data_IF_513468683382
#
_entry.id   IF_513468683382
#
_cell.length_a   1.000
_cell.length_b   1.000
_cell.length_c   1.000
_cell.angle_alpha   90.00
_cell.angle_beta   90.00
_cell.angle_gamma   90.00
#
_symmetry.space_group_name_H-M   'P 1'
#
loop_
_entity.id
_entity.type
_entity.pdbx_description
1 polymer ?
#
# COMPACT_ATOMS: atom_id res chain seq x y z
N UNK A 1 -5.39 -8.36 12.12
CA UNK A 1 -5.69 -8.28 11.25
C UNK A 1 -5.15 -8.77 9.97
N UNK A 2 -4.56 -9.86 10.31
CA UNK A 2 -3.29 -10.10 8.75
C UNK A 2 -3.58 -11.44 8.55
N UNK A 3 -4.35 -12.49 8.74
CA UNK A 3 -5.70 -13.68 7.80
C UNK A 3 -5.52 -13.66 6.40
N UNK A 4 -6.02 -12.45 6.03
CA UNK A 4 -6.67 -12.73 4.52
C UNK A 4 -5.14 -12.50 3.02
N UNK A 5 -3.88 -11.99 3.90
CA UNK A 5 -3.26 -12.05 2.67
C UNK A 5 -2.39 -13.21 2.37
N UNK A 6 -2.34 -14.47 3.28
CA UNK A 6 -1.67 -15.91 3.50
C UNK A 6 -2.61 -16.50 2.45
N UNK A 7 -4.26 -16.30 2.39
CA UNK A 7 -4.27 -17.05 1.29
C UNK A 7 -4.74 -16.79 -0.09
N UNK A 8 -4.79 -15.73 -0.14
CA UNK A 8 -4.07 -14.69 -1.79
C UNK A 8 -2.88 -15.29 -1.96
N UNK A 9 -1.81 -15.05 -1.32
CA UNK A 9 -0.75 -15.31 -1.79
C UNK A 9 -0.53 -16.97 -2.11
N UNK A 10 -0.88 -18.38 -1.08
CA UNK A 10 -0.88 -19.68 -1.52
C UNK A 10 -1.29 -20.24 -2.65
N UNK A 11 -2.85 -19.00 -2.99
CA UNK A 11 -3.54 -19.33 -4.42
C UNK A 11 -2.47 -18.61 -5.44
N UNK A 12 -1.65 -17.43 -5.33
CA UNK A 12 -1.05 -17.16 -6.20
C UNK A 12 0.39 -17.74 -6.46
N UNK A 13 0.65 -18.20 -5.22
CA UNK A 13 2.16 -19.32 -5.82
C UNK A 13 1.89 -20.95 -6.14
N UNK A 14 0.13 -21.00 -6.05
CA UNK A 14 0.04 -22.73 -6.64
C UNK A 14 -0.72 -22.25 -8.31
N UNK A 15 -1.13 -21.06 -8.66
CA UNK A 15 -2.24 -20.67 -9.90
C UNK A 15 -0.94 -20.13 -10.73
N UNK A 16 0.09 -19.95 -10.39
CA UNK A 16 1.10 -19.00 -11.28
C UNK A 16 0.92 -19.20 -12.97
N UNK A 17 0.90 -20.52 -13.36
CA UNK A 17 0.33 -20.97 -15.25
C UNK A 17 -0.52 -20.18 -15.42
N UNK A 18 -1.24 -19.73 -14.79
CA UNK A 18 -2.75 -19.24 -15.43
C UNK A 18 -2.64 -17.21 -15.06
N UNK A 19 -2.04 -17.36 -14.68
CA UNK A 19 -1.46 -15.76 -14.43
C UNK A 19 -0.72 -15.44 -15.55
N UNK A 20 -0.80 -14.67 -16.45
CA UNK A 20 -0.02 -14.07 -17.45
C UNK A 20 1.77 -14.41 -17.42
N UNK A 21 2.20 -15.10 -17.13
CA UNK A 21 3.87 -15.41 -16.74
C UNK A 21 4.26 -15.62 -17.89
N UNK A 22 3.63 -16.27 -19.26
CA UNK A 22 4.41 -16.10 -20.38
C UNK A 22 5.05 -14.73 -21.10
N UNK A 23 4.99 -13.42 -20.44
CA UNK A 23 5.11 -12.49 -20.87
C UNK A 23 6.83 -12.54 -20.10
N UNK A 24 7.12 -13.60 -19.23
CA UNK A 24 8.40 -13.61 -18.31
C UNK A 24 9.21 -14.41 -18.46
N UNK A 25 8.67 -15.11 -19.09
CA UNK A 25 9.13 -16.78 -19.61
C UNK A 25 10.91 -16.26 -20.25
N UNK A 26 11.02 -15.27 -20.77
CA UNK A 26 12.24 -15.01 -21.26
C UNK A 26 13.16 -14.49 -20.15
N UNK A 27 12.78 -14.00 -19.04
CA UNK A 27 12.92 -13.31 -18.08
C UNK A 27 13.69 -14.45 -17.12
N UNK A 28 13.32 -15.86 -16.87
CA UNK A 28 13.09 -16.73 -16.04
C UNK A 28 14.40 -17.68 -16.78
N UNK A 29 14.08 -17.64 -18.39
CA UNK A 29 15.34 -18.73 -18.31
C UNK A 29 16.80 -17.86 -18.44
N UNK A 30 16.77 -17.17 -18.61
CA UNK A 30 17.76 -16.31 -18.39
C UNK A 30 18.43 -16.45 -17.31
N UNK A 31 17.43 -16.33 -16.05
CA UNK A 31 17.98 -16.47 -14.43
C UNK A 31 18.39 -17.73 -14.56
N UNK A 32 17.87 -18.84 -14.77
CA UNK A 32 17.69 -20.09 -14.71
C UNK A 32 19.08 -20.21 -15.35
N UNK A 33 19.78 -20.03 -16.79
CA UNK A 33 20.82 -20.46 -17.15
C UNK A 33 22.21 -19.51 -16.55
N UNK A 34 21.50 -18.35 -15.92
CA UNK A 34 23.04 -17.73 -15.45
C UNK A 34 23.04 -18.51 -13.76
N UNK A 35 21.80 -18.86 -13.08
CA UNK A 35 22.25 -19.73 -11.79
C UNK A 35 22.81 -21.22 -12.20
N UNK A 36 22.51 -21.37 -13.33
CA UNK A 36 23.63 -23.00 -13.91
C UNK A 36 24.89 -22.89 -13.80
N UNK A 37 24.90 -21.36 -14.27
CA UNK A 37 26.49 -21.50 -14.73
C UNK A 37 27.25 -21.04 -13.34
N UNK A 38 26.74 -20.02 -12.26
CA UNK A 38 26.99 -19.85 -11.09
C UNK A 38 26.95 -20.84 -9.98
N UNK A 39 26.46 -22.32 -10.46
CA UNK A 39 26.34 -23.18 -9.47
C UNK A 39 25.33 -22.58 -8.47
N UNK A 40 24.44 -21.89 -8.27
CA UNK A 40 23.32 -21.35 -7.26
C UNK A 40 22.32 -21.75 -7.17
N UNK A 41 21.65 -22.12 -6.51
CA UNK A 41 20.41 -22.29 -6.46
C UNK A 41 19.37 -21.25 -6.54
N UNK A 42 18.74 -21.50 -7.20
CA UNK A 42 17.49 -20.15 -7.54
C UNK A 42 16.37 -20.92 -7.17
N UNK A 43 15.63 -19.59 -6.25
CA UNK A 43 14.38 -19.59 -5.55
C UNK A 43 12.96 -19.87 -6.62
N UNK A 44 11.96 -20.17 -6.38
CA UNK A 44 10.88 -19.79 -7.37
C UNK A 44 10.61 -18.74 -7.15
N UNK A 45 10.64 -17.91 -8.51
CA UNK A 45 9.80 -16.89 -9.06
C UNK A 45 8.38 -17.04 -8.49
N UNK A 46 7.64 -16.46 -7.77
CA UNK A 46 6.49 -15.81 -8.01
C UNK A 46 6.59 -14.70 -7.87
N UNK A 47 5.91 -14.53 -9.26
CA UNK A 47 4.90 -12.91 -9.76
C UNK A 47 3.65 -13.09 -9.19
N UNK A 48 3.97 -11.51 -8.19
CA UNK A 48 2.85 -10.74 -7.36
C UNK A 48 2.02 -9.95 -8.50
N UNK A 49 0.81 -9.99 -8.52
CA UNK A 49 0.04 -8.94 -9.77
C UNK A 49 -0.31 -7.85 -8.50
N UNK A 50 -0.59 -6.90 -9.84
CA UNK A 50 -0.84 -5.38 -9.05
C UNK A 50 -1.72 -5.20 -7.88
N UNK A 51 -2.93 -6.44 -7.47
CA UNK A 51 -3.78 -6.10 -7.03
C UNK A 51 -3.20 -6.91 -5.54
N UNK A 52 -2.36 -7.52 -5.58
CA UNK A 52 -1.42 -7.98 -3.82
C UNK A 52 -0.99 -6.43 -3.68
N UNK A 53 -1.26 -5.68 -2.90
CA UNK A 53 -0.50 -4.43 -1.94
C UNK A 53 0.77 -4.83 -1.74
N UNK A 54 1.86 -3.59 -1.91
CA UNK A 54 2.70 -3.76 -1.54
C UNK A 54 3.70 -4.67 -2.71
N UNK A 55 3.42 -5.65 -3.46
CA UNK A 55 3.59 -5.87 -4.80
C UNK A 55 4.70 -4.76 -5.49
N UNK A 56 5.72 -5.54 -6.01
CA UNK A 56 6.37 -3.91 -7.27
C UNK A 56 5.46 -3.90 -7.94
N UNK A 57 4.52 -4.59 -8.43
CA UNK A 57 3.70 -4.43 -9.70
C UNK A 57 2.43 -3.14 -9.55
N UNK A 58 2.43 -3.49 -8.06
CA UNK A 58 1.20 -2.77 -7.19
C UNK A 58 1.60 -1.21 -7.33
N UNK A 59 3.24 -1.24 -6.57
CA UNK A 59 3.87 0.46 -6.83
C UNK A 59 3.54 0.39 -8.29
N UNK A 60 4.01 -0.10 -9.54
CA UNK A 60 4.36 0.58 -10.68
C UNK A 60 3.14 0.91 -11.01
N UNK A 61 1.61 -0.02 -11.18
CA UNK A 61 0.43 0.77 -10.99
C UNK A 61 -0.21 2.09 -10.60
N UNK A 62 0.08 1.99 -9.10
CA UNK A 62 -0.61 3.49 -8.51
C UNK A 62 0.52 4.65 -8.95
N UNK A 63 1.81 4.33 -9.29
CA UNK A 63 2.58 5.35 -10.44
C UNK A 63 2.25 5.54 -11.68
N UNK A 64 1.94 4.90 -12.12
CA UNK A 64 1.20 5.42 -13.13
C UNK A 64 -0.12 6.13 -13.61
N UNK A 65 -1.31 5.50 -12.33
CA UNK A 65 -2.14 5.70 -12.20
C UNK A 65 -1.73 7.20 -11.57
N UNK A 66 -1.12 7.66 -11.05
CA UNK A 66 -0.63 8.93 -10.56
C UNK A 66 -0.19 9.71 -11.44
N UNK A 67 0.61 9.48 -12.24
CA UNK A 67 0.99 9.74 -13.43
C UNK A 67 -0.21 10.14 -14.69
N UNK A 68 -0.90 9.56 -14.98
CA UNK A 68 -2.53 9.66 -15.73
C UNK A 68 -3.16 10.84 -14.65
N UNK A 69 -3.39 11.01 -13.51
CA UNK A 69 -3.65 11.87 -12.77
C UNK A 69 -3.30 13.69 -13.20
N UNK A 70 -1.49 13.24 -12.98
CA UNK A 70 -0.56 14.42 -13.35
C UNK A 70 -1.25 14.60 -14.57
N UNK A 71 -1.08 14.21 -15.66
CA UNK A 71 -1.20 14.20 -17.26
C UNK A 71 -2.57 14.71 -17.26
N UNK A 72 -3.87 14.68 -16.93
CA UNK A 72 -5.07 15.09 -17.03
C UNK A 72 -5.41 16.27 -15.92
N UNK A 73 -4.95 16.54 -15.10
CA UNK A 73 -5.37 17.65 -13.84
C UNK A 73 -4.00 18.58 -14.18
N UNK A 74 -2.89 18.34 -14.25
CA UNK A 74 -1.58 19.30 -14.45
C UNK A 74 -0.71 18.34 -13.06
N UNK A 75 0.54 18.91 -12.64
CA UNK A 75 0.96 18.74 -11.56
C UNK A 75 0.39 19.54 -10.39
N UNK A 76 0.52 18.84 -9.26
CA UNK A 76 -0.10 19.25 -7.93
C UNK A 76 0.97 20.58 -7.74
N UNK A 77 0.54 21.72 -7.23
CA UNK A 77 0.80 22.57 -6.42
C UNK A 77 1.79 22.56 -4.98
N UNK A 78 0.84 21.56 -4.20
CA UNK A 78 0.93 21.35 -3.14
C UNK A 78 1.52 20.28 -2.10
N UNK A 79 1.75 19.61 -1.76
CA UNK A 79 1.85 17.99 -1.27
C UNK A 79 1.82 17.93 0.61
N UNK A 80 0.79 17.99 1.02
CA UNK A 80 0.73 18.03 2.61
C UNK A 80 0.18 16.93 3.35
N UNK A 81 1.06 16.80 4.52
CA UNK A 81 0.80 15.33 5.13
C UNK A 81 0.26 15.79 6.51
N UNK A 82 -0.66 15.41 6.44
CA UNK A 82 -1.42 15.84 8.47
C UNK A 82 -1.23 14.59 8.93
N UNK A 83 -0.56 14.54 10.42
CA UNK A 83 -0.35 13.49 11.31
C UNK A 83 -1.86 13.28 12.42
N UNK A 84 -2.22 12.55 12.87
CA UNK A 84 -2.56 12.54 14.06
C UNK A 84 -2.10 12.45 15.11
N UNK A 85 -2.54 13.38 15.98
CA UNK A 85 -1.76 13.84 17.58
C UNK A 85 -2.58 12.93 18.30
N UNK A 86 -2.10 12.32 19.40
CA UNK A 86 -2.79 11.67 20.38
C UNK A 86 -3.72 12.49 21.39
N UNK A 87 -2.55 13.53 21.31
CA UNK A 87 -2.82 14.59 22.59
C UNK A 87 -3.85 15.60 22.84
N UNK A 88 -4.57 15.30 21.32
CA UNK A 88 -5.68 16.13 20.72
C UNK A 88 -6.73 16.07 22.38
N UNK A 89 -7.34 17.32 22.82
CA UNK A 89 -8.21 16.92 24.09
C UNK A 89 -9.12 16.35 23.51
N UNK A 90 -10.31 16.54 22.08
CA UNK A 90 -10.96 15.70 21.40
C UNK A 90 -10.85 14.32 21.96
N UNK A 91 -9.76 13.93 21.88
CA UNK A 91 -9.11 12.43 21.90
C UNK A 91 -9.31 12.30 23.48
N UNK A 92 -8.70 12.96 24.07
CA UNK A 92 -8.40 13.06 25.60
C UNK A 92 -9.56 13.26 26.18
N UNK A 93 -10.84 13.80 26.12
CA UNK A 93 -12.46 14.44 26.72
C UNK A 93 -12.88 12.89 26.13
N UNK A 94 -12.80 12.18 24.87
CA UNK A 94 -13.54 10.99 24.62
C UNK A 94 -12.84 9.45 25.57
N UNK A 95 -11.87 9.68 26.54
CA UNK A 95 -11.35 8.57 27.28
C UNK A 95 -12.04 8.64 28.19
N UNK A 96 -12.45 6.97 28.63
CA UNK A 96 -13.21 7.20 30.34
C UNK A 96 -11.97 6.17 31.33
N UNK A 97 -12.20 6.35 32.39
CA UNK A 97 -10.68 5.86 33.06
C UNK A 97 -9.74 5.96 32.52
N UNK A 98 -9.12 4.98 32.71
CA UNK A 98 -7.58 4.88 32.54
C UNK A 98 -7.12 4.09 31.12
N UNK A 99 -8.17 4.68 29.92
CA UNK A 99 -7.96 4.36 28.75
C UNK A 99 -6.91 5.02 28.35
N UNK A 100 -5.79 4.56 27.18
CA UNK A 100 -5.19 5.42 26.54
C UNK A 100 -5.44 5.31 24.97
N UNK A 101 -5.29 6.70 24.64
CA UNK A 101 -5.63 6.24 23.32
C UNK A 101 -5.29 5.64 22.14
N UNK A 102 -3.82 4.90 22.50
CA UNK A 102 -3.50 3.77 21.41
C UNK A 102 -4.75 2.43 21.80
N UNK A 103 -5.64 2.80 22.83
CA UNK A 103 -6.57 1.30 23.23
C UNK A 103 -7.88 1.60 22.26
N UNK A 104 -7.92 2.49 21.83
CA UNK A 104 -9.46 3.08 21.10
C UNK A 104 -8.99 3.81 19.43
N UNK A 105 -8.62 3.00 18.83
CA UNK A 105 -8.00 3.80 17.28
C UNK A 105 -9.31 4.30 16.66
N UNK A 106 -10.98 3.64 17.36
CA UNK A 106 -12.44 3.89 16.97
C UNK A 106 -12.52 5.67 16.77
N UNK A 107 -12.26 6.29 18.13
CA UNK A 107 -11.95 7.21 18.84
C UNK A 107 -10.75 8.34 17.26
N UNK A 108 -9.68 7.56 17.66
CA UNK A 108 -8.16 7.85 16.57
C UNK A 108 -9.01 8.85 15.51
N UNK A 109 -9.64 7.42 14.77
CA UNK A 109 -9.61 7.85 13.60
C UNK A 109 -11.01 8.59 13.19
N UNK A 110 -12.03 8.63 13.86
CA UNK A 110 -13.22 9.64 14.15
C UNK A 110 -12.40 11.28 13.96
N UNK A 111 -11.69 11.42 15.17
CA UNK A 111 -11.16 12.81 15.76
C UNK A 111 -10.04 12.69 14.37
N UNK A 112 -9.22 12.20 14.07
CA UNK A 112 -8.27 12.52 13.30
C UNK A 112 -9.18 12.91 11.78
N UNK A 113 -10.09 12.44 11.20
CA UNK A 113 -11.10 12.41 10.46
C UNK A 113 -12.17 14.34 10.69
N UNK A 114 -12.18 14.56 11.87
CA UNK A 114 -12.78 15.52 12.18
C UNK A 114 -12.19 16.94 11.80
N UNK A 115 -10.85 16.31 12.54
CA UNK A 115 -9.48 17.55 12.36
C UNK A 115 -9.06 17.93 11.14
N UNK A 116 -8.90 16.39 9.87
CA UNK A 116 -8.23 16.54 8.29
C UNK A 116 -9.30 17.96 7.62
N UNK A 117 -10.87 17.16 8.10
CA UNK A 117 -11.59 18.35 7.51
C UNK A 117 -11.81 19.55 7.64
N UNK A 118 -11.87 19.79 8.96
CA UNK A 118 -11.47 21.35 9.20
C UNK A 118 -9.87 22.10 8.60
N UNK A 119 -9.21 21.08 8.55
CA UNK A 119 -7.52 21.53 7.40
C UNK A 119 -7.99 22.02 6.72
N UNK A 120 -8.92 21.05 5.68
CA UNK A 120 -9.03 21.17 4.22
C UNK A 120 -9.56 22.21 4.01
N UNK A 121 -11.16 22.24 4.95
CA UNK A 121 -11.98 23.30 4.59
C UNK A 121 -11.08 25.01 4.67
N UNK A 122 -10.02 24.97 5.54
CA UNK A 122 -9.50 26.04 6.07
C UNK A 122 -8.30 26.31 4.18
N UNK A 123 -7.86 25.47 3.93
CA UNK A 123 -7.04 25.43 2.68
C UNK A 123 -7.54 25.64 1.80
N UNK A 124 -9.03 25.29 1.61
CA UNK A 124 -9.94 25.48 0.35
C UNK A 124 -10.92 27.09 -0.12
N UNK A 125 -10.64 27.42 1.67
CA UNK A 125 -10.80 29.07 1.44
C UNK A 125 -9.94 29.92 0.83
N UNK A 126 -9.14 29.68 0.06
CA UNK A 126 -8.03 30.40 -0.53
C UNK A 126 -8.00 30.16 -2.04
#
# INVERSE_FOLDING_TARGET
MLKPKAHVYIFLRQNQKDLRIELYWALLDALECRAHNENIRTGKLIILPSSFQGSLRHMQQNYQDAMAMVGKFGKPDLFLTFTCNPSWCEILNSMEGVQRPEDRPDIIVRVFNMKLKERFEDISKH
#
